data_IF_477450826020
#
_entry.id   IF_477450826020
#
_cell.length_a   1.000
_cell.length_b   1.000
_cell.length_c   1.000
_cell.angle_alpha   90.00
_cell.angle_beta   90.00
_cell.angle_gamma   90.00
#
_symmetry.space_group_name_H-M   'P 1'
#
loop_
_entity.id
_entity.type
_entity.pdbx_description
1 polymer ?
#
# COMPACT_ATOMS: atom_id res chain seq x y z
N UNK A 1 -12.44 -5.07 -0.12
CA UNK A 1 -10.60 -5.00 -0.07
C UNK A 1 -10.45 -5.21 -1.84
N UNK A 2 -9.78 -4.23 -2.24
CA UNK A 2 -9.69 -4.12 -3.77
C UNK A 2 -8.03 -4.68 -3.95
N UNK A 3 -8.55 -5.74 -4.39
CA UNK A 3 -6.89 -6.46 -4.78
C UNK A 3 -6.44 -5.78 -6.16
N UNK A 4 -5.01 -4.72 -6.31
CA UNK A 4 -4.61 -4.58 -7.41
C UNK A 4 -3.48 -5.22 -8.00
N UNK A 5 -3.81 -5.41 -9.08
CA UNK A 5 -2.62 -6.49 -9.61
C UNK A 5 -1.93 -5.17 -10.97
N UNK A 6 -0.70 -4.85 -10.27
CA UNK A 6 0.57 -4.09 -10.81
C UNK A 6 0.63 -4.90 -12.57
N UNK A 7 0.42 -5.36 -13.44
CA UNK A 7 0.49 -6.36 -14.68
C UNK A 7 1.12 -5.06 -15.52
N UNK A 8 2.36 -5.79 -16.34
CA UNK A 8 2.77 -5.09 -17.27
C UNK A 8 3.47 -6.43 -17.99
N UNK A 9 3.25 -5.80 -19.59
CA UNK A 9 3.87 -6.77 -20.56
C UNK A 9 5.04 -7.24 -20.36
N UNK A 10 5.35 -8.47 -19.95
CA UNK A 10 6.80 -9.31 -20.26
C UNK A 10 7.04 -9.96 -19.19
N UNK A 11 7.78 -11.19 -18.87
CA UNK A 11 8.00 -12.36 -17.84
C UNK A 11 9.75 -12.02 -17.94
N UNK A 12 10.08 -10.92 -17.08
CA UNK A 12 11.41 -11.36 -16.77
C UNK A 12 11.34 -12.35 -15.74
N UNK A 13 12.12 -12.91 -16.31
CA UNK A 13 13.17 -14.00 -14.94
C UNK A 13 13.67 -13.16 -13.85
N UNK A 14 12.92 -12.80 -12.87
CA UNK A 14 13.48 -12.07 -11.69
C UNK A 14 14.09 -13.07 -10.79
N UNK A 15 14.10 -14.67 -10.78
CA UNK A 15 14.37 -15.39 -9.91
C UNK A 15 16.11 -15.25 -10.09
N UNK A 16 16.74 -14.66 -11.54
CA UNK A 16 17.96 -14.86 -11.63
C UNK A 16 18.23 -13.29 -11.42
N UNK A 17 17.79 -12.26 -11.36
CA UNK A 17 18.25 -10.92 -11.20
C UNK A 17 18.99 -10.66 -10.06
N UNK A 18 19.57 -10.22 -9.97
CA UNK A 18 20.58 -9.21 -8.22
C UNK A 18 20.39 -7.99 -8.41
N UNK A 19 19.90 -7.86 -6.73
CA UNK A 19 20.31 -6.61 -6.99
C UNK A 19 21.08 -5.46 -7.44
N UNK A 20 22.61 -6.17 -8.14
CA UNK A 20 23.05 -5.29 -9.11
C UNK A 20 22.41 -5.06 -10.21
N UNK A 21 21.60 -6.29 -10.92
CA UNK A 21 20.84 -5.54 -12.00
C UNK A 21 20.14 -5.20 -11.98
N UNK A 22 19.20 -4.75 -11.32
CA UNK A 22 18.63 -3.81 -10.79
C UNK A 22 18.81 -2.16 -10.66
N UNK A 23 19.77 -2.16 -9.50
CA UNK A 23 20.17 -0.83 -8.52
C UNK A 23 21.24 -0.48 -8.94
N UNK A 24 22.08 -0.99 -9.66
CA UNK A 24 23.53 -0.63 -10.54
C UNK A 24 23.71 0.56 -11.28
N UNK A 25 24.96 0.21 -11.76
CA UNK A 25 24.81 1.91 -13.18
C UNK A 25 24.82 1.61 -14.49
N UNK A 26 24.92 -0.09 -14.51
CA UNK A 26 24.21 -0.23 -15.72
C UNK A 26 22.78 -1.16 -15.85
N UNK A 27 22.17 -1.18 -14.23
CA UNK A 27 20.81 -1.80 -14.11
C UNK A 27 19.73 -1.21 -14.66
N UNK A 28 18.72 -2.09 -14.57
CA UNK A 28 17.47 -1.75 -15.29
C UNK A 28 16.72 -0.69 -14.92
N UNK A 29 16.62 0.00 -13.61
CA UNK A 29 16.40 1.18 -13.06
C UNK A 29 17.35 2.76 -13.46
N UNK A 30 18.20 2.22 -14.08
CA UNK A 30 19.39 3.20 -14.06
C UNK A 30 19.27 3.55 -15.77
N UNK A 31 18.82 2.29 -16.65
CA UNK A 31 18.35 2.55 -17.98
C UNK A 31 16.84 3.09 -18.09
N UNK A 32 16.28 2.54 -17.42
CA UNK A 32 14.50 2.83 -17.59
C UNK A 32 14.21 4.75 -17.08
N UNK A 33 14.90 5.05 -15.64
CA UNK A 33 14.61 6.46 -15.27
C UNK A 33 15.99 7.12 -15.07
N UNK A 34 15.77 8.29 -16.03
CA UNK A 34 16.99 9.24 -16.41
C UNK A 34 16.92 9.27 -15.08
N UNK A 35 16.28 10.17 -14.31
CA UNK A 35 16.52 10.41 -12.66
C UNK A 35 16.70 9.76 -11.42
N UNK A 36 17.32 8.25 -11.81
CA UNK A 36 17.54 7.03 -10.55
C UNK A 36 19.33 7.66 -10.84
N UNK A 37 19.78 7.36 -9.65
CA UNK A 37 21.02 7.73 -9.28
C UNK A 37 21.46 6.11 -8.65
N UNK A 38 22.36 5.27 -9.17
CA UNK A 38 23.02 4.02 -8.77
C UNK A 38 23.95 4.17 -7.37
N UNK A 39 23.31 3.45 -6.33
CA UNK A 39 24.09 4.04 -5.29
C UNK A 39 24.56 2.66 -4.40
N UNK A 40 26.19 1.87 -4.15
CA UNK A 40 26.53 0.82 -4.28
C UNK A 40 25.78 0.56 -2.60
N UNK A 41 25.70 1.42 -1.60
CA UNK A 41 25.18 1.04 -0.97
C UNK A 41 23.70 0.47 -0.73
N UNK A 42 22.75 1.04 -1.51
CA UNK A 42 21.59 0.45 -1.99
C UNK A 42 21.54 -0.73 -2.37
N UNK A 43 22.47 -1.50 -3.63
CA UNK A 43 23.09 -2.38 -3.77
C UNK A 43 22.77 -3.48 -3.07
N UNK A 44 23.76 -3.49 -1.74
CA UNK A 44 24.28 -3.64 -0.47
C UNK A 44 22.73 -4.18 0.22
N UNK A 45 22.39 -3.17 0.46
CA UNK A 45 20.87 -3.15 1.34
C UNK A 45 19.88 -4.13 0.88
N UNK A 46 20.00 -4.05 -0.47
CA UNK A 46 18.71 -4.90 -1.33
C UNK A 46 19.13 -6.20 -1.34
N UNK A 47 20.61 -6.39 -1.40
CA UNK A 47 21.27 -7.83 -1.46
C UNK A 47 21.25 -8.36 -0.25
N UNK A 48 21.50 -7.77 0.89
CA UNK A 48 21.08 -8.04 2.47
C UNK A 48 19.78 -8.17 2.73
N UNK A 49 18.73 -7.43 2.22
CA UNK A 49 17.14 -8.06 2.58
C UNK A 49 16.90 -9.18 1.64
N UNK A 50 17.36 -9.37 -0.10
CA UNK A 50 17.10 -10.99 -0.46
C UNK A 50 17.91 -12.25 0.31
N UNK A 51 18.84 -12.11 0.67
CA UNK A 51 19.56 -13.01 1.39
C UNK A 51 18.88 -13.26 3.06
N UNK A 52 18.60 -12.23 2.94
CA UNK A 52 17.45 -12.58 4.24
C UNK A 52 16.38 -13.35 4.73
N UNK A 53 15.24 -12.78 3.36
CA UNK A 53 14.22 -13.23 3.31
C UNK A 53 14.41 -14.49 2.21
N UNK A 54 15.42 -15.03 1.39
CA UNK A 54 15.21 -16.48 0.46
C UNK A 54 16.03 -17.36 1.45
N UNK A 55 17.16 -16.98 2.71
CA UNK A 55 17.49 -17.84 3.96
C UNK A 55 16.34 -18.18 5.10
N UNK A 56 15.22 -17.63 4.65
CA UNK A 56 14.05 -17.94 6.10
C UNK A 56 15.29 -17.44 7.46
N UNK A 57 16.12 -16.12 7.13
CA UNK A 57 16.50 -15.66 7.84
C UNK A 57 15.74 -14.35 8.81
N UNK A 58 16.37 -13.83 10.01
CA UNK A 58 16.04 -12.94 10.43
C UNK A 58 16.80 -11.67 10.77
N UNK A 59 16.63 -10.47 10.57
CA UNK A 59 17.82 -9.48 10.20
C UNK A 59 17.06 -7.67 11.00
N UNK A 60 18.22 -7.20 11.08
CA UNK A 60 17.64 -5.80 11.58
C UNK A 60 18.67 -4.75 10.92
N UNK A 61 18.38 -4.21 9.51
CA UNK A 61 19.27 -3.19 9.06
C UNK A 61 18.98 -2.10 9.14
N UNK A 62 19.64 -1.20 9.48
CA UNK A 62 20.08 0.34 9.75
C UNK A 62 20.61 0.95 8.09
N UNK A 63 19.83 1.78 7.99
CA UNK A 63 20.23 2.54 6.73
C UNK A 63 20.05 3.78 6.64
N UNK A 64 20.53 5.25 6.45
CA UNK A 64 20.32 6.59 5.96
C UNK A 64 19.26 6.63 5.56
N UNK A 65 18.71 7.93 5.75
CA UNK A 65 17.17 8.51 4.65
C UNK A 65 17.81 9.10 3.44
N UNK A 66 16.78 8.66 2.03
CA UNK A 66 17.16 9.24 1.14
C UNK A 66 18.11 7.51 -0.01
N UNK A 67 19.03 6.60 0.91
CA UNK A 67 18.91 5.38 0.34
C UNK A 67 18.15 4.51 -0.74
N UNK A 68 17.19 4.76 -0.60
CA UNK A 68 16.38 3.61 -1.45
C UNK A 68 16.09 2.78 -0.40
N UNK A 69 15.68 2.28 0.80
CA UNK A 69 15.66 1.16 1.00
C UNK A 69 14.38 0.70 0.66
N UNK A 70 13.18 1.48 0.38
CA UNK A 70 11.93 1.17 -0.26
C UNK A 70 11.88 0.19 -1.16
N UNK A 71 12.66 0.33 -2.28
CA UNK A 71 13.09 -0.27 -3.56
C UNK A 71 13.78 -1.26 -2.79
N UNK A 72 14.89 -1.50 -2.38
CA UNK A 72 15.73 -2.12 -2.21
C UNK A 72 14.69 -3.76 -1.47
N UNK A 73 14.21 -3.19 -0.30
CA UNK A 73 12.90 -4.46 0.12
C UNK A 73 12.05 -4.64 -0.39
N UNK A 74 11.01 -3.65 -1.23
CA UNK A 74 10.14 -4.15 -2.65
C UNK A 74 11.23 -4.88 -3.25
N UNK A 75 12.29 -5.25 -3.87
CA UNK A 75 12.90 -6.18 -4.87
C UNK A 75 12.74 -7.23 -4.31
N UNK A 76 13.56 -7.46 -3.15
CA UNK A 76 13.65 -8.90 -2.71
C UNK A 76 12.41 -9.53 -1.89
N UNK A 77 11.06 -8.58 -1.96
CA UNK A 77 10.07 -9.24 -1.46
C UNK A 77 9.06 -9.97 -2.87
N UNK A 78 9.48 -9.06 -4.05
CA UNK A 78 8.80 -9.39 -5.13
C UNK A 78 9.74 -10.92 -5.66
N UNK A 79 11.03 -10.74 -5.18
CA UNK A 79 11.87 -12.03 -5.78
C UNK A 79 11.35 -13.18 -5.18
N UNK A 80 11.05 -12.94 -3.69
CA UNK A 80 10.51 -14.19 -2.98
C UNK A 80 9.62 -14.57 -3.04
N UNK A 81 8.82 -13.62 -4.28
CA UNK A 81 7.41 -13.88 -4.35
C UNK A 81 7.70 -15.05 -5.87
N UNK A 82 8.64 -14.68 -6.54
CA UNK A 82 8.77 -16.06 -7.53
C UNK A 82 9.26 -16.91 -7.41
N UNK A 83 10.14 -16.76 -6.03
CA UNK A 83 10.46 -18.83 -5.91
C UNK A 83 9.60 -19.20 -6.08
N UNK A 84 9.76 -20.87 -6.63
CA UNK A 84 8.94 -21.76 -6.69
C UNK A 84 8.40 -22.42 -5.43
N UNK A 85 9.06 -22.04 -3.73
CA UNK A 85 8.72 -22.67 -2.68
C UNK A 85 7.94 -21.46 -1.68
N UNK A 86 7.65 -20.49 -2.88
CA UNK A 86 7.60 -19.31 -1.65
C UNK A 86 5.75 -19.66 -1.12
N UNK A 87 5.21 -20.21 -0.35
CA UNK A 87 3.96 -20.49 -0.01
C UNK A 87 3.54 -18.58 1.24
N UNK A 88 2.44 -18.59 0.74
CA UNK A 88 1.83 -17.61 1.73
C UNK A 88 2.39 -16.32 1.16
N UNK A 89 1.97 -14.96 1.85
CA UNK A 89 2.01 -13.51 1.18
C UNK A 89 3.52 -13.10 2.07
N UNK A 90 3.73 -12.82 1.28
CA UNK A 90 5.36 -11.25 2.37
C UNK A 90 4.44 -10.19 2.77
N UNK A 91 4.67 -9.69 3.56
CA UNK A 91 4.02 -8.71 4.53
C UNK A 91 5.06 -7.71 5.05
N UNK A 92 4.63 -6.60 4.65
CA UNK A 92 5.39 -5.48 4.66
C UNK A 92 4.49 -4.23 5.66
N UNK A 93 4.95 -3.74 6.65
CA UNK A 93 4.64 -3.48 8.33
C UNK A 93 4.92 -1.62 7.66
N UNK A 94 4.29 -0.65 7.73
CA UNK A 94 4.49 0.58 7.83
C UNK A 94 4.27 0.94 9.10
N UNK A 95 4.63 2.01 9.69
CA UNK A 95 4.64 3.14 10.94
C UNK A 95 3.57 3.65 10.77
N UNK A 96 3.70 4.44 9.38
CA UNK A 96 2.72 5.77 8.79
C UNK A 96 1.67 5.64 7.24
N UNK A 97 0.76 5.76 7.58
CA UNK A 97 -0.22 5.52 6.05
C UNK A 97 0.71 6.09 4.93
N UNK A 98 1.11 7.36 5.08
CA UNK A 98 1.99 8.19 4.18
C UNK A 98 3.08 7.09 3.10
N UNK A 99 3.80 6.37 4.15
CA UNK A 99 4.21 5.77 3.51
C UNK A 99 4.02 4.47 3.21
N UNK A 100 2.92 3.84 3.43
CA UNK A 100 2.05 2.41 3.20
C UNK A 100 1.12 3.53 1.81
N UNK A 101 1.12 4.53 1.47
CA UNK A 101 0.31 4.87 0.15
C UNK A 101 1.87 5.23 -0.83
N UNK A 102 2.51 5.63 -0.23
CA UNK A 102 3.90 5.59 -1.27
C UNK A 102 4.37 4.23 -1.53
N UNK A 103 4.39 3.56 -1.10
CA UNK A 103 4.63 1.99 -1.05
C UNK A 103 3.94 1.36 -2.21
N UNK A 104 2.99 1.36 -2.00
CA UNK A 104 1.56 0.82 -2.50
C UNK A 104 1.52 1.46 -4.08
N UNK A 105 1.04 2.95 -3.80
CA UNK A 105 1.11 3.82 -5.21
C UNK A 105 2.26 4.41 -6.24
N UNK A 106 3.36 4.01 -5.64
CA UNK A 106 4.70 4.82 -5.83
C UNK A 106 5.42 4.18 -6.41
N UNK A 107 5.92 3.01 -5.47
CA UNK A 107 7.16 2.86 -5.20
C UNK A 107 7.16 1.39 -6.09
N UNK A 108 5.90 0.54 -5.41
CA UNK A 108 5.88 -1.08 -6.37
C UNK A 108 4.96 -1.20 -7.65
N UNK A 109 4.46 0.07 -8.05
CA UNK A 109 4.24 0.36 -9.40
C UNK A 109 5.64 0.72 -10.30
N UNK A 110 6.46 1.48 -10.21
CA UNK A 110 7.19 1.74 -10.46
C UNK A 110 8.42 0.83 -10.85
N UNK A 111 8.60 -0.02 -9.46
CA UNK A 111 9.50 -1.53 -9.44
C UNK A 111 8.86 -2.18 -10.39
N UNK A 112 7.81 -2.49 -10.62
CA UNK A 112 6.91 -3.54 -11.15
C UNK A 112 6.91 -3.23 -12.80
N UNK A 113 7.05 -2.28 -12.98
CA UNK A 113 7.28 -2.00 -14.26
C UNK A 113 8.50 -1.80 -14.91
N UNK A 114 9.66 -1.62 -14.01
CA UNK A 114 10.57 -1.71 -14.48
C UNK A 114 11.45 -3.10 -14.31
N UNK A 115 10.77 -4.04 -13.70
CA UNK A 115 11.19 -5.41 -13.59
C UNK A 115 10.24 -6.30 -14.52
N UNK A 116 9.32 -5.32 -15.83
CA UNK A 116 8.48 -5.90 -16.38
C UNK A 116 7.60 -6.88 -16.19
N UNK A 117 7.62 -6.92 -14.69
CA UNK A 117 6.79 -8.28 -14.36
C UNK A 117 5.29 -7.69 -13.23
N UNK A 118 4.45 -8.66 -13.55
CA UNK A 118 2.96 -8.43 -12.58
C UNK A 118 3.05 -8.62 -11.34
N UNK A 119 2.71 -7.74 -10.32
CA UNK A 119 2.73 -8.09 -8.88
C UNK A 119 1.54 -7.88 -8.39
N UNK A 120 0.88 -8.82 -7.65
CA UNK A 120 -0.19 -8.95 -6.91
C UNK A 120 -0.39 -8.26 -5.60
N UNK A 121 -0.54 -7.53 -5.10
CA UNK A 121 -0.53 -6.97 -4.15
C UNK A 121 -1.74 -6.25 -3.21
N UNK A 122 -1.68 -6.50 -1.78
CA UNK A 122 -3.25 -5.53 -1.50
C UNK A 122 -3.24 -4.88 -0.20
N UNK A 123 -2.98 -3.56 -0.19
CA UNK A 123 -3.00 -2.40 0.50
C UNK A 123 -4.53 -2.51 1.70
N UNK A 124 -3.90 -2.83 3.23
CA UNK A 124 -4.54 -3.10 4.51
C UNK A 124 -4.05 -1.95 5.12
N UNK A 125 -5.19 -1.00 5.90
CA UNK A 125 -4.72 0.08 7.02
C UNK A 125 -5.40 -0.51 7.98
N UNK A 126 -5.78 0.26 8.87
CA UNK A 126 -6.16 -0.15 10.17
C UNK A 126 -7.90 -0.06 10.40
N UNK A 127 -8.40 -1.13 10.93
CA UNK A 127 -10.48 -1.12 10.79
C UNK A 127 -10.94 0.02 10.96
N UNK A 128 -10.42 1.57 11.67
CA UNK A 128 -10.54 2.89 11.96
C UNK A 128 -10.27 3.52 10.96
N UNK A 129 -9.89 3.10 9.61
CA UNK A 129 -9.78 3.75 8.65
C UNK A 129 -10.82 3.48 7.34
N UNK A 130 -11.19 2.30 7.51
CA UNK A 130 -12.78 1.96 6.82
C UNK A 130 -14.04 2.73 7.35
N UNK A 131 -14.87 2.53 6.34
CA UNK A 131 -16.32 2.99 6.60
C UNK A 131 -17.19 1.35 7.25
N UNK A 132 -18.11 1.91 7.92
CA UNK A 132 -18.74 0.72 8.62
C UNK A 132 -20.29 1.05 8.04
N UNK A 133 -20.76 0.44 6.94
CA UNK A 133 -22.44 0.58 6.65
C UNK A 133 -22.93 0.40 7.55
N UNK A 134 -23.04 -0.63 8.34
CA UNK A 134 -24.28 -1.06 9.57
C UNK A 134 -24.03 0.54 10.27
N UNK A 135 -23.05 1.84 10.69
CA UNK A 135 -23.04 2.96 11.36
C UNK A 135 -23.04 3.68 10.62
N UNK A 136 -22.86 3.57 9.40
CA UNK A 136 -23.33 4.82 8.42
C UNK A 136 -25.12 4.99 8.13
N UNK A 137 -25.52 3.86 8.05
CA UNK A 137 -26.49 3.33 7.62
C UNK A 137 -27.35 3.92 9.48
N UNK A 138 -26.90 3.54 10.49
CA UNK A 138 -27.61 4.11 11.67
C UNK A 138 -27.30 5.65 11.88
N UNK A 139 -26.13 6.20 11.14
CA UNK A 139 -26.38 7.80 11.19
C UNK A 139 -27.12 8.29 10.51
N UNK A 140 -27.42 7.69 9.10
CA UNK A 140 -28.26 8.52 8.85
C UNK A 140 -29.73 8.58 8.47
N UNK A 141 -30.14 6.94 9.53
CA UNK A 141 -31.29 6.76 9.72
C UNK A 141 -31.71 7.61 10.90
N UNK A 142 -30.80 7.95 12.27
CA UNK A 142 -31.18 8.59 13.29
C UNK A 142 -30.99 10.37 12.90
N UNK A 143 -31.88 10.66 12.70
CA UNK A 143 -32.32 12.11 12.05
C UNK A 143 -32.42 13.34 13.82
N UNK A 144 -32.75 12.72 15.13
CA UNK A 144 -32.36 13.31 16.02
C UNK A 144 -31.21 14.36 16.29
N UNK A 145 -30.26 13.66 15.85
CA UNK A 145 -28.84 14.12 16.36
C UNK A 145 -28.13 15.04 14.44
N UNK A 146 -29.02 15.10 14.02
CA UNK A 146 -28.15 15.67 12.36
C UNK A 146 -28.54 16.77 12.21
N UNK A 147 -27.73 17.72 12.28
CA UNK A 147 -27.73 19.15 11.88
C UNK A 147 -28.19 19.41 10.24
N UNK A 148 -28.59 20.36 10.06
CA UNK A 148 -28.39 20.86 7.94
C UNK A 148 -27.83 20.44 7.62
N UNK A 149 -26.56 21.71 8.80
CA UNK A 149 -25.48 21.56 8.13
C UNK A 149 -24.52 20.37 8.24
N UNK A 150 -24.44 19.10 8.61
CA UNK A 150 -24.23 17.83 8.32
C UNK A 150 -24.59 17.09 8.04
N UNK A 151 -25.89 17.20 7.83
CA UNK A 151 -26.24 16.72 5.98
C UNK A 151 -25.62 17.10 5.26
N UNK A 152 -25.37 18.46 4.88
CA UNK A 152 -24.57 19.20 3.45
C UNK A 152 -23.12 18.42 4.00
N UNK A 153 -22.40 18.00 4.66
CA UNK A 153 -21.14 17.04 5.03
C UNK A 153 -21.25 16.23 4.68
N UNK A 154 -22.13 15.40 4.82
CA UNK A 154 -22.31 14.11 4.01
C UNK A 154 -22.73 13.65 2.91
N UNK A 155 -23.47 14.50 1.97
CA UNK A 155 -23.51 14.50 0.08
C UNK A 155 -22.46 13.68 -0.54
N UNK A 156 -21.13 14.39 -0.08
CA UNK A 156 -20.09 13.94 -0.63
C UNK A 156 -19.97 12.73 -0.23
N UNK A 157 -19.75 12.07 1.34
CA UNK A 157 -20.07 10.65 1.25
C UNK A 157 -20.59 9.49 0.95
N UNK A 158 -21.76 10.19 0.34
CA UNK A 158 -23.27 9.14 -0.15
C UNK A 158 -22.72 9.05 -1.53
N UNK A 159 -22.37 9.70 -2.04
CA UNK A 159 -21.42 9.98 -2.99
C UNK A 159 -20.51 8.96 -3.34
N UNK A 160 -19.66 8.97 -2.91
CA UNK A 160 -18.19 8.38 -2.60
C UNK A 160 -18.61 7.29 -2.53
N UNK A 161 -19.79 6.70 -1.86
CA UNK A 161 -19.58 5.26 -0.98
C UNK A 161 -20.60 4.69 -2.06
N UNK A 162 -21.22 4.89 -3.24
CA UNK A 162 -21.33 4.79 -4.17
C UNK A 162 -20.54 4.10 -5.38
N UNK A 163 -19.06 4.45 -4.93
CA UNK A 163 -18.40 4.36 -5.87
C UNK A 163 -16.85 3.82 -5.17
N UNK A 164 -16.83 3.53 -4.42
CA UNK A 164 -15.56 3.45 -3.06
C UNK A 164 -15.67 1.68 -3.76
N UNK A 165 -14.71 0.99 -3.73
CA UNK A 165 -14.34 -0.39 -3.82
C UNK A 165 -13.48 -0.62 -2.74
N UNK A 166 -12.71 0.04 -1.97
CA UNK A 166 -12.06 -0.06 -0.97
C UNK A 166 -12.71 -0.09 0.53
N UNK A 167 -13.42 1.05 0.53
CA UNK A 167 -14.18 1.60 1.48
C UNK A 167 -13.66 2.24 2.50
N UNK A 168 -12.19 2.95 2.04
CA UNK A 168 -10.84 3.28 2.62
C UNK A 168 -11.61 5.16 2.44
N UNK A 169 -11.55 5.54 3.73
CA UNK A 169 -12.35 6.70 3.90
C UNK A 169 -11.16 8.18 3.84
N UNK A 170 -9.82 7.54 3.55
CA UNK A 170 -9.16 9.04 3.27
C UNK A 170 -9.18 9.05 1.67
N UNK A 171 -9.70 7.79 0.91
CA UNK A 171 -10.14 8.36 -0.45
C UNK A 171 -11.29 9.33 -1.08
N UNK A 172 -12.34 9.77 0.36
CA UNK A 172 -13.40 10.55 0.20
C UNK A 172 -13.00 11.97 0.17
N UNK A 173 -12.67 13.00 -0.87
CA UNK A 173 -11.99 14.13 -1.03
C UNK A 173 -12.78 15.41 -0.94
N UNK A 174 -14.27 15.43 -0.53
CA UNK A 174 -15.19 15.58 -0.57
C UNK A 174 -15.46 16.66 0.90
N UNK A 175 -14.68 16.16 1.81
CA UNK A 175 -15.10 16.24 3.36
C UNK A 175 -13.60 17.82 4.06
N UNK A 176 -15.04 18.71 4.83
CA UNK A 176 -13.65 19.83 5.04
C UNK A 176 -13.31 19.16 6.86
N UNK A 177 -11.91 19.22 7.12
CA UNK A 177 -10.56 18.75 8.01
C UNK A 177 -11.97 18.90 8.95
N UNK A 178 -12.71 19.17 9.87
CA UNK A 178 -12.81 19.66 11.16
C UNK A 178 -14.19 18.88 11.00
N UNK A 179 -15.25 18.78 10.53
CA UNK A 179 -16.22 17.85 10.08
C UNK A 179 -15.88 16.94 10.11
N UNK A 180 -15.23 16.57 9.12
CA UNK A 180 -14.42 14.78 8.56
C UNK A 180 -14.45 14.09 9.65
N UNK A 181 -13.02 14.66 10.89
CA UNK A 181 -12.71 13.97 12.27
C UNK A 181 -14.02 13.08 12.86
N UNK A 182 -15.20 13.97 13.19
CA UNK A 182 -16.36 13.75 13.76
C UNK A 182 -17.13 12.75 13.64
N UNK A 183 -17.36 13.02 12.03
CA UNK A 183 -18.40 12.20 11.07
C UNK A 183 -17.19 10.76 11.06
N UNK A 184 -16.34 10.54 10.78
CA UNK A 184 -15.63 9.52 10.32
C UNK A 184 -15.29 8.75 11.76
N UNK A 185 -15.17 9.35 13.19
CA UNK A 185 -15.22 8.57 13.60
C UNK A 185 -16.57 7.88 14.79
N UNK A 186 -17.75 8.37 13.93
CA UNK A 186 -19.09 7.72 14.67
C UNK A 186 -19.33 6.53 13.33
N UNK A 187 -18.81 6.96 11.97
CA UNK A 187 -19.13 5.92 10.85
C UNK A 187 -18.25 4.57 10.74
N UNK A 188 -16.49 5.28 11.15
CA UNK A 188 -15.57 4.20 11.03
C UNK A 188 -15.77 2.75 12.05
N UNK A 189 -15.03 1.53 11.50
CA UNK A 189 -15.09 0.77 11.87
C UNK A 189 -14.13 0.10 13.00
N UNK A 190 -14.49 1.35 13.80
CA UNK A 190 -14.43 1.08 14.83
C UNK A 190 -14.17 0.17 16.21
N UNK A 191 -13.35 0.02 17.16
CA UNK A 191 -14.14 -1.29 18.32
C UNK A 191 -15.13 -1.27 18.54
N UNK A 192 -15.89 -2.37 18.24
CA UNK A 192 -17.14 -3.05 18.74
C UNK A 192 -17.53 -4.16 17.70
N UNK A 193 -18.48 -4.97 18.22
CA UNK A 193 -18.56 -6.00 17.60
C UNK A 193 -19.61 -5.86 16.40
N UNK A 194 -19.42 -5.62 15.21
CA UNK A 194 -19.97 -5.73 13.84
C UNK A 194 -20.83 -6.94 14.15
N UNK A 195 -22.03 -6.72 13.92
CA UNK A 195 -23.13 -7.59 13.82
C UNK A 195 -24.28 -8.12 11.96
N UNK A 196 -23.35 -7.32 11.52
CA UNK A 196 -23.68 -7.35 9.99
C UNK A 196 -22.64 -8.12 9.34
N UNK A 197 -24.02 -8.94 8.37
CA UNK A 197 -23.98 -9.43 7.66
C UNK A 197 -22.99 -8.76 6.05
N UNK A 198 -22.10 -9.00 5.80
CA UNK A 198 -21.17 -8.53 4.84
C UNK A 198 -21.72 -8.92 3.66
#
# INVERSE_FOLDING_TARGET
LGDSIFSFKGDRNIQNLTASDVFGSEGVLSKKYKWFEDRANQVEYANTCDEILSGNNSGVLEAGTGLGKSMGYLFAAIKRKYESDSRGPVVIACNTKHLQDQLFYKDLPKLSEALETSVKALLIKGRKNYICKTRFDWFVSDRSNVSVDDIESILPFIFWLKHTKSGDLSECNGFSNSRKKWITSLICSATGFCTGDI
#
